data_IF_460750353081
#
_entry.id   IF_460750353081
#
_cell.length_a   1.000
_cell.length_b   1.000
_cell.length_c   1.000
_cell.angle_alpha   90.00
_cell.angle_beta   90.00
_cell.angle_gamma   90.00
#
_symmetry.space_group_name_H-M   'P 1'
#
loop_
_entity.id
_entity.type
_entity.pdbx_description
1 polymer ?
#
# COMPACT_ATOMS: atom_id res chain seq x y z
N UNK A 1 19.86 18.47 19.41
CA UNK A 1 19.09 16.94 19.33
C UNK A 1 17.78 17.79 19.63
N UNK A 2 17.07 18.42 20.73
CA UNK A 2 15.46 18.50 20.63
C UNK A 2 14.92 19.27 19.39
N UNK A 3 16.09 20.02 18.73
CA UNK A 3 15.47 20.94 17.31
C UNK A 3 15.61 19.68 16.39
N UNK A 4 16.34 19.06 16.22
CA UNK A 4 16.11 18.04 15.12
C UNK A 4 15.42 17.47 14.86
N UNK A 5 15.07 16.52 16.16
CA UNK A 5 13.68 16.07 16.61
C UNK A 5 12.67 16.49 15.34
N UNK A 6 12.14 17.72 16.28
CA UNK A 6 10.84 18.55 15.67
C UNK A 6 11.77 19.14 14.38
N UNK A 7 12.17 19.26 13.79
CA UNK A 7 12.52 19.60 12.49
C UNK A 7 12.03 18.17 11.53
N UNK A 8 12.77 17.28 12.25
CA UNK A 8 11.98 15.41 11.43
C UNK A 8 10.43 15.55 11.41
N UNK A 9 10.19 15.78 12.97
CA UNK A 9 8.28 15.26 13.00
C UNK A 9 7.94 16.42 12.24
N UNK A 10 8.38 17.42 12.17
CA UNK A 10 7.55 18.72 11.04
C UNK A 10 7.58 18.05 9.83
N UNK A 11 8.80 17.51 8.83
CA UNK A 11 8.99 17.73 7.64
C UNK A 11 8.51 16.67 7.16
N UNK A 12 7.96 15.34 8.10
CA UNK A 12 7.33 14.14 8.02
C UNK A 12 6.03 14.44 8.61
N UNK A 13 5.05 15.33 8.71
CA UNK A 13 3.94 16.16 9.76
C UNK A 13 3.42 14.99 10.33
N UNK A 14 4.19 14.51 11.29
CA UNK A 14 4.11 13.64 12.28
C UNK A 14 2.59 14.32 12.71
N UNK A 15 1.45 13.11 12.94
CA UNK A 15 0.33 13.47 13.94
C UNK A 15 0.50 13.44 15.23
N UNK A 16 0.36 14.22 16.15
CA UNK A 16 0.90 14.48 17.49
C UNK A 16 -0.41 12.92 18.21
N UNK A 17 0.15 12.50 19.40
CA UNK A 17 -0.74 11.47 19.81
C UNK A 17 -2.54 11.92 20.18
N UNK A 18 -3.37 10.99 20.08
CA UNK A 18 -4.57 11.52 19.93
C UNK A 18 -5.11 11.93 21.11
N UNK A 19 -5.79 12.97 21.62
CA UNK A 19 -6.20 13.62 22.78
C UNK A 19 -7.28 12.18 23.02
N UNK A 20 -8.37 11.88 22.67
CA UNK A 20 -9.17 11.35 22.84
C UNK A 20 -9.89 10.43 21.69
N UNK A 21 -11.02 9.60 21.81
CA UNK A 21 -11.50 9.15 20.50
C UNK A 21 -12.12 9.91 19.66
N UNK A 22 -12.53 11.70 19.99
CA UNK A 22 -12.94 12.22 18.87
C UNK A 22 -11.92 12.59 17.68
N UNK A 23 -10.81 12.84 18.31
CA UNK A 23 -9.48 12.99 17.13
C UNK A 23 -9.51 12.56 16.81
N UNK A 24 -9.37 10.96 17.10
CA UNK A 24 -8.77 9.44 16.49
C UNK A 24 -10.28 9.64 15.37
N UNK A 25 -11.50 9.87 15.40
CA UNK A 25 -12.25 10.03 14.10
C UNK A 25 -11.91 11.00 13.46
N UNK A 26 -11.33 12.22 13.87
CA UNK A 26 -11.32 13.39 12.80
C UNK A 26 -10.28 12.91 12.07
N UNK A 27 -9.38 12.17 12.49
CA UNK A 27 -8.07 11.93 11.47
C UNK A 27 -8.53 10.26 10.33
N UNK A 28 -9.49 9.73 10.99
CA UNK A 28 -10.06 8.93 10.34
C UNK A 28 -10.88 8.85 8.73
N UNK A 29 -11.81 10.07 9.20
CA UNK A 29 -12.50 11.14 8.55
C UNK A 29 -11.76 12.15 7.40
N UNK A 30 -10.59 12.44 8.31
CA UNK A 30 -9.68 13.34 7.21
C UNK A 30 -9.23 12.74 5.88
N UNK A 31 -8.64 11.40 6.32
CA UNK A 31 -8.45 11.06 5.47
C UNK A 31 -8.96 9.87 4.52
N UNK A 32 -10.06 9.58 4.70
CA UNK A 32 -11.10 9.19 3.80
C UNK A 32 -11.27 10.44 2.99
N UNK A 33 -11.57 11.10 3.60
CA UNK A 33 -12.10 12.72 2.09
C UNK A 33 -11.15 12.72 1.44
N UNK A 34 -9.52 12.87 2.17
CA UNK A 34 -8.21 13.10 1.25
C UNK A 34 -8.63 11.74 -0.23
N UNK A 35 -8.53 10.73 0.33
CA UNK A 35 -8.80 9.51 -0.67
C UNK A 35 -9.74 9.67 -1.97
N UNK A 36 -10.69 10.32 -1.11
CA UNK A 36 -12.22 10.91 -1.99
C UNK A 36 -11.84 11.78 -3.04
N UNK A 37 -10.98 13.19 -2.47
CA UNK A 37 -10.18 14.43 -3.15
C UNK A 37 -9.44 13.70 -4.19
N UNK A 38 -8.59 12.82 -3.71
CA UNK A 38 -7.87 12.21 -4.63
C UNK A 38 -8.17 11.48 -6.36
N UNK A 39 -9.34 10.55 -6.02
CA UNK A 39 -10.64 10.72 -7.28
C UNK A 39 -10.64 11.20 -7.90
N UNK A 40 -11.14 12.08 -7.24
CA UNK A 40 -12.15 13.70 -7.69
C UNK A 40 -11.18 14.28 -8.23
N UNK A 41 -9.87 14.71 -8.14
CA UNK A 41 -9.41 15.65 -9.11
C UNK A 41 -8.07 14.20 -9.85
N UNK A 42 -8.13 13.93 -10.11
CA UNK A 42 -7.35 12.55 -10.96
C UNK A 42 -8.50 12.66 -12.08
N UNK A 43 -9.78 12.25 -11.74
CA UNK A 43 -11.30 12.17 -12.46
C UNK A 43 -11.07 10.29 -12.91
N UNK A 44 -10.37 9.80 -11.89
CA UNK A 44 -10.59 8.12 -11.39
C UNK A 44 -11.52 7.89 -10.56
N UNK A 45 -12.09 6.42 -10.59
CA UNK A 45 -12.93 5.80 -10.24
C UNK A 45 -12.93 4.58 -9.22
N UNK A 46 -11.41 4.29 -9.48
CA UNK A 46 -11.01 2.80 -9.19
C UNK A 46 -9.86 3.01 -7.75
N UNK A 47 -9.44 2.75 -6.79
CA UNK A 47 -7.98 2.28 -6.15
C UNK A 47 -7.96 0.96 -6.24
N UNK A 48 -6.51 0.69 -5.87
CA UNK A 48 -5.68 -0.21 -6.00
C UNK A 48 -4.77 -0.36 -4.67
N UNK A 49 -5.11 -1.46 -4.07
CA UNK A 49 -3.98 -1.78 -2.94
C UNK A 49 -3.32 -3.09 -2.58
N UNK A 50 -2.46 -3.34 -2.20
CA UNK A 50 -1.45 -4.88 -1.89
C UNK A 50 -1.89 -4.87 -0.98
N UNK A 51 -2.83 -6.20 -0.61
CA UNK A 51 -2.57 -6.03 0.95
C UNK A 51 -1.59 -7.33 1.45
N UNK A 52 -0.64 -7.14 2.52
CA UNK A 52 0.24 -8.26 2.78
C UNK A 52 -0.57 -8.98 4.02
N UNK A 53 -1.41 -8.70 4.63
CA UNK A 53 -1.34 -9.44 5.67
C UNK A 53 -1.16 -8.58 6.99
N UNK A 54 -0.37 -7.66 6.98
CA UNK A 54 0.26 -6.42 7.84
C UNK A 54 -0.88 -5.24 8.01
N UNK A 55 -0.87 -4.60 9.34
CA UNK A 55 -1.60 -3.40 10.08
C UNK A 55 -1.63 -2.36 9.10
N UNK A 56 -0.53 -2.19 8.59
CA UNK A 56 -0.55 -0.99 7.72
C UNK A 56 -1.84 -0.81 6.50
N UNK A 57 -1.50 -2.11 5.69
CA UNK A 57 -1.84 -2.46 4.59
C UNK A 57 -3.54 -2.44 4.83
N UNK A 58 -3.68 -3.34 5.92
CA UNK A 58 -5.25 -3.63 6.43
C UNK A 58 -5.86 -1.93 6.40
N UNK A 59 -5.30 -1.37 7.58
CA UNK A 59 -5.48 0.22 7.78
C UNK A 59 -6.07 1.28 6.51
N UNK A 60 -4.84 0.88 5.61
CA UNK A 60 -5.29 1.61 4.41
C UNK A 60 -6.34 1.23 3.37
N UNK A 61 -6.65 -0.16 3.60
CA UNK A 61 -7.43 -0.71 3.05
C UNK A 61 -8.88 -0.76 3.30
N UNK A 62 -8.87 -0.54 4.40
CA UNK A 62 -10.27 0.11 5.57
C UNK A 62 -10.60 1.37 5.34
N UNK A 63 -9.43 2.29 5.10
CA UNK A 63 -9.92 3.67 4.62
C UNK A 63 -10.52 3.77 3.02
N UNK A 64 -9.93 2.94 2.46
CA UNK A 64 -9.86 2.96 0.59
C UNK A 64 -11.58 2.62 0.45
N UNK A 65 -11.76 1.13 1.32
CA UNK A 65 -12.91 0.95 1.02
C UNK A 65 -14.42 1.51 1.32
N UNK A 66 -14.16 2.05 2.45
CA UNK A 66 -14.61 3.18 3.57
C UNK A 66 -15.13 4.62 2.53
N UNK A 67 -14.10 5.13 1.88
CA UNK A 67 -14.09 6.29 0.95
C UNK A 67 -14.56 5.29 -0.38
N UNK A 68 -14.38 4.53 -1.14
CA UNK A 68 -15.34 3.99 -2.27
C UNK A 68 -16.90 3.88 -2.10
N UNK A 69 -17.34 3.63 -0.73
CA UNK A 69 -18.61 2.96 -0.29
C UNK A 69 -19.05 4.13 -0.07
N UNK A 70 -18.54 5.13 0.33
CA UNK A 70 -19.10 6.74 0.88
C UNK A 70 -19.22 7.31 -0.33
N UNK A 71 -18.56 7.38 -1.56
CA UNK A 71 -18.65 8.10 -2.62
C UNK A 71 -19.46 7.27 -3.66
N UNK A 72 -19.82 5.91 -3.20
CA UNK A 72 -21.05 5.58 -4.29
C UNK A 72 -22.52 5.96 -3.82
N UNK A 73 -22.76 5.60 -2.07
CA UNK A 73 -23.49 6.63 -1.58
C UNK A 73 -24.18 7.88 -1.70
N UNK A 74 -23.22 8.71 -1.86
CA UNK A 74 -23.16 10.38 -2.05
C UNK A 74 -23.53 10.45 -3.44
N UNK A 75 -22.58 9.85 -4.81
CA UNK A 75 -23.11 10.16 -6.35
C UNK A 75 -23.99 9.00 -6.71
N UNK A 76 -24.04 7.69 -6.50
CA UNK A 76 -25.09 7.15 -6.71
C UNK A 76 -23.82 6.14 -8.02
N UNK A 77 -22.88 6.47 -8.62
CA UNK A 77 -22.04 5.82 -9.20
C UNK A 77 -21.72 4.64 -8.74
N UNK A 78 -22.11 3.71 -9.24
CA UNK A 78 -21.64 2.33 -9.28
C UNK A 78 -20.22 2.26 -9.30
N UNK A 79 -19.59 2.90 -10.22
CA UNK A 79 -18.45 2.92 -11.08
C UNK A 79 -17.10 3.29 -10.11
N UNK A 80 -17.25 3.79 -9.23
CA UNK A 80 -16.59 3.70 -8.03
C UNK A 80 -16.10 2.10 -7.12
N UNK A 81 -15.25 1.96 -7.25
CA UNK A 81 -14.26 0.54 -7.02
C UNK A 81 -13.17 0.34 -6.22
N UNK A 82 -13.26 -0.29 -5.23
CA UNK A 82 -12.04 -0.20 -4.51
C UNK A 82 -11.46 -2.44 -4.98
N UNK A 83 -10.00 -2.67 -5.68
CA UNK A 83 -9.38 -3.87 -5.64
C UNK A 83 -7.96 -4.02 -4.62
N UNK A 84 -8.61 -5.01 -3.99
CA UNK A 84 -7.39 -5.76 -3.21
C UNK A 84 -6.58 -6.56 -4.19
N UNK A 85 -5.23 -6.37 -3.56
CA UNK A 85 -4.53 -6.89 -4.58
C UNK A 85 -3.78 -7.97 -3.43
N UNK A 86 -3.53 -9.57 -3.92
CA UNK A 86 -2.51 -10.35 -2.89
C UNK A 86 -1.74 -10.29 -3.93
N UNK A 87 -0.23 -10.25 -3.52
CA UNK A 87 0.83 -10.30 -4.43
C UNK A 87 1.76 -11.59 -3.88
N UNK A 88 1.69 -12.52 -3.98
CA UNK A 88 2.22 -14.10 -3.50
C UNK A 88 3.26 -13.74 -4.20
N UNK A 89 4.93 -14.35 -3.62
CA UNK A 89 5.73 -14.94 -4.44
C UNK A 89 5.85 -16.18 -4.00
N UNK A 90 5.05 -17.29 -4.96
CA UNK A 90 4.43 -18.88 -4.58
C UNK A 90 3.61 -18.74 -3.42
N UNK A 91 3.72 -19.86 -2.96
CA UNK A 91 3.02 -20.17 -1.31
C UNK A 91 3.86 -19.65 -0.26
N UNK A 92 2.88 -18.73 0.37
CA UNK A 92 4.08 -18.08 1.13
C UNK A 92 2.85 -18.52 2.86
N UNK A 93 3.83 -18.10 3.30
CA UNK A 93 3.00 -19.09 5.36
C UNK A 93 1.93 -17.62 5.70
N UNK A 94 2.28 -16.16 5.57
CA UNK A 94 1.58 -15.27 5.95
C UNK A 94 0.12 -15.09 5.13
N UNK A 95 -0.07 -16.10 4.36
CA UNK A 95 -1.24 -16.04 4.00
C UNK A 95 -2.88 -16.31 4.36
N UNK A 96 -2.30 -16.43 5.42
CA UNK A 96 -3.51 -17.08 6.94
C UNK A 96 -4.04 -15.67 7.48
N UNK A 97 -3.06 -14.72 6.99
CA UNK A 97 -2.92 -13.11 8.03
C UNK A 97 -3.83 -12.67 7.12
N UNK A 98 -3.07 -12.54 5.50
CA UNK A 98 -3.78 -11.69 4.21
C UNK A 98 -5.60 -12.24 4.17
N UNK A 99 -5.77 -13.67 3.99
CA UNK A 99 -7.10 -14.04 4.17
C UNK A 99 -7.82 -13.16 5.22
N UNK A 100 -7.45 -13.45 6.22
CA UNK A 100 -7.88 -12.87 7.60
C UNK A 100 -8.48 -10.89 7.68
N UNK A 101 -7.58 -10.34 6.72
CA UNK A 101 -7.42 -9.07 6.58
C UNK A 101 -8.52 -9.31 5.50
N UNK A 102 -8.31 -9.95 4.37
CA UNK A 102 -9.42 -9.63 3.37
C UNK A 102 -10.94 -10.04 3.70
N UNK A 103 -10.94 -10.68 5.03
CA UNK A 103 -12.58 -10.94 5.43
C UNK A 103 -12.84 -9.78 6.22
N UNK A 104 -12.44 -8.98 6.67
CA UNK A 104 -12.55 -7.67 7.55
C UNK A 104 -12.70 -6.37 6.36
N UNK A 105 -11.63 -6.57 5.48
CA UNK A 105 -12.15 -5.44 4.36
C UNK A 105 -13.21 -5.72 3.49
N UNK A 106 -13.50 -6.73 3.42
CA UNK A 106 -14.70 -6.90 2.23
C UNK A 106 -14.47 -6.00 1.04
N UNK A 107 -13.72 -6.26 0.57
CA UNK A 107 -12.85 -5.55 -0.91
C UNK A 107 -14.29 -6.07 -1.99
N UNK A 108 -14.52 -4.96 -2.76
CA UNK A 108 -15.15 -4.63 -4.28
C UNK A 108 -14.79 -5.86 -5.02
N UNK A 109 -13.08 -5.91 -5.26
CA UNK A 109 -12.97 -7.03 -5.68
C UNK A 109 -11.47 -7.57 -5.09
N UNK A 110 -11.28 -8.69 -5.61
CA UNK A 110 -10.06 -9.39 -5.33
C UNK A 110 -9.06 -10.17 -5.95
N UNK A 111 -8.43 -9.41 -6.42
CA UNK A 111 -7.43 -10.13 -7.18
C UNK A 111 -6.04 -10.31 -6.75
N UNK A 112 -5.12 -11.57 -7.05
CA UNK A 112 -4.22 -12.36 -7.18
C UNK A 112 -3.18 -12.37 -8.26
N UNK A 113 -1.81 -11.59 -7.71
CA UNK A 113 -0.91 -11.67 -9.02
C UNK A 113 0.96 -12.49 -8.27
N UNK A 114 0.63 -13.95 -8.92
CA UNK A 114 2.09 -14.37 -8.34
C UNK A 114 3.32 -13.47 -9.15
N UNK A 115 4.46 -12.69 -8.54
CA UNK A 115 5.03 -12.17 -8.89
C UNK A 115 6.47 -13.10 -8.70
N UNK A 116 6.28 -14.18 -8.75
CA UNK A 116 7.47 -15.24 -8.65
C UNK A 116 8.02 -14.85 -9.85
N UNK A 117 6.84 -15.54 -11.17
CA UNK A 117 8.05 -15.75 -12.46
C UNK A 117 8.35 -14.15 -12.88
N UNK A 118 7.79 -12.90 -13.07
CA UNK A 118 8.64 -11.78 -12.85
C UNK A 118 9.82 -11.68 -12.44
N UNK A 119 10.02 -11.93 -10.99
CA UNK A 119 10.80 -11.86 -10.21
C UNK A 119 12.11 -12.74 -10.41
N UNK A 120 11.94 -13.85 -10.64
CA UNK A 120 12.78 -15.27 -11.15
C UNK A 120 13.73 -14.94 -12.49
N UNK A 121 12.63 -14.62 -13.71
CA UNK A 121 13.48 -14.08 -14.86
C UNK A 121 14.02 -12.68 -14.97
N UNK A 122 13.59 -11.92 -14.42
CA UNK A 122 15.03 -10.97 -14.33
C UNK A 122 15.89 -11.51 -12.88
N UNK A 123 15.93 -12.16 -12.22
CA UNK A 123 16.98 -12.43 -11.76
C UNK A 123 17.98 -12.96 -12.55
N UNK A 124 17.46 -13.88 -13.30
CA UNK A 124 18.27 -14.97 -13.93
C UNK A 124 19.31 -14.19 -14.94
N UNK A 125 18.84 -13.02 -15.76
CA UNK A 125 19.32 -12.11 -16.34
C UNK A 125 20.05 -11.61 -15.67
N UNK A 126 20.37 -10.72 -14.39
CA UNK A 126 21.34 -9.89 -14.00
C UNK A 126 22.69 -10.69 -13.72
N UNK A 127 23.59 -10.59 -14.29
CA UNK A 127 24.87 -11.26 -14.21
C UNK A 127 25.85 -10.99 -12.99
N UNK A 128 25.34 -9.42 -11.97
CA UNK A 128 26.05 -9.22 -10.52
C UNK A 128 25.17 -10.39 -9.63
N UNK A 129 24.59 -11.14 -10.17
CA UNK A 129 23.52 -11.74 -9.26
C UNK A 129 23.99 -13.24 -9.23
N UNK A 130 24.68 -13.60 -10.16
CA UNK A 130 24.98 -14.87 -10.46
C UNK A 130 26.61 -15.12 -9.26
N UNK A 131 27.15 -14.02 -9.64
CA UNK A 131 28.34 -14.61 -8.64
C UNK A 131 28.61 -13.53 -7.29
N UNK A 132 27.05 -13.40 -7.03
CA UNK A 132 27.21 -12.55 -5.43
C UNK A 132 27.33 -13.56 -4.51
N UNK A 133 27.20 -13.08 -2.94
CA UNK A 133 27.23 -13.95 -2.07
C UNK A 133 25.59 -14.09 -2.27
N UNK A 134 25.55 -15.28 -1.01
CA UNK A 134 24.09 -15.25 -0.34
C UNK A 134 23.27 -14.58 -0.14
N UNK A 135 23.72 -13.99 1.02
CA UNK A 135 22.98 -12.85 1.98
C UNK A 135 22.50 -11.31 0.67
N UNK A 136 23.90 -11.04 -0.48
CA UNK A 136 23.48 -10.06 -1.10
C UNK A 136 22.46 -10.72 -2.08
N UNK A 137 22.16 -11.43 -2.62
CA UNK A 137 21.26 -11.75 -3.60
C UNK A 137 20.11 -12.20 -2.74
N UNK A 138 19.54 -12.69 -1.64
CA UNK A 138 18.96 -12.65 -1.03
C UNK A 138 18.31 -11.13 -0.81
N UNK A 139 19.22 -10.11 -0.44
CA UNK A 139 19.11 -8.58 -0.17
C UNK A 139 17.85 -8.07 -1.18
N UNK A 140 19.10 -8.52 -2.20
CA UNK A 140 18.77 -7.64 -3.90
C UNK A 140 17.59 -8.03 -4.67
N UNK A 141 17.19 -9.62 -4.50
CA UNK A 141 16.06 -10.03 -4.59
C UNK A 141 15.11 -9.84 -3.99
N UNK A 142 15.06 -9.56 -2.53
CA UNK A 142 14.21 -8.85 -1.72
C UNK A 142 13.37 -7.60 -2.03
N UNK A 143 14.29 -6.88 -3.00
CA UNK A 143 13.98 -5.52 -3.06
C UNK A 143 13.29 -5.78 -4.94
N UNK A 144 13.42 -6.48 -5.44
CA UNK A 144 13.45 -6.96 -6.63
C UNK A 144 11.25 -7.10 -6.39
N UNK A 145 11.51 -7.97 -5.49
CA UNK A 145 9.96 -8.69 -5.16
C UNK A 145 9.44 -7.20 -4.63
N UNK A 146 9.81 -6.33 -3.79
CA UNK A 146 8.98 -5.22 -3.57
C UNK A 146 8.67 -4.58 -4.58
N UNK A 147 9.65 -4.18 -5.43
CA UNK A 147 9.32 -3.24 -6.96
C UNK A 147 8.83 -4.17 -8.17
N UNK A 148 8.62 -5.61 -7.99
CA UNK A 148 7.66 -6.15 -8.76
C UNK A 148 5.65 -6.02 -8.34
N UNK A 149 6.05 -6.35 -6.71
CA UNK A 149 4.49 -6.04 -6.59
C UNK A 149 3.94 -4.25 -6.76
N UNK A 150 4.59 -3.75 -7.18
CA UNK A 150 4.37 -1.95 -7.14
C UNK A 150 4.35 -2.19 -8.99
N UNK A 151 4.75 -2.75 -9.61
CA UNK A 151 4.89 -2.92 -10.93
C UNK A 151 3.20 -3.84 -11.48
N UNK A 152 2.76 -4.57 -10.18
CA UNK A 152 1.69 -5.38 -10.49
C UNK A 152 0.58 -4.62 -10.22
N UNK A 153 0.63 -3.73 -9.03
CA UNK A 153 -0.39 -3.06 -9.03
C UNK A 153 -0.50 -2.01 -9.80
N UNK A 154 0.30 -1.09 -10.49
CA UNK A 154 0.18 -0.20 -11.16
C UNK A 154 -0.30 -0.78 -12.52
N UNK A 155 0.26 -1.93 -12.73
CA UNK A 155 -0.18 -2.50 -14.35
C UNK A 155 -2.14 -2.73 -14.17
N UNK A 156 -2.55 -3.14 -12.89
CA UNK A 156 -3.83 -2.97 -12.36
C UNK A 156 -4.58 -1.81 -12.65
N UNK A 157 -3.89 -1.10 -11.85
CA UNK A 157 -4.75 0.50 -12.08
C UNK A 157 -4.65 1.05 -13.47
N UNK A 158 -3.70 1.00 -14.38
CA UNK A 158 -3.40 1.23 -15.64
C UNK A 158 -4.54 0.50 -16.32
N UNK A 159 -4.50 -0.46 -16.32
CA UNK A 159 -5.84 -1.19 -17.17
C UNK A 159 -7.12 -0.91 -16.20
N UNK A 160 -7.29 -0.83 -15.51
CA UNK A 160 -8.43 -0.07 -14.83
C UNK A 160 -8.71 1.49 -14.58
N UNK A 161 -8.15 2.40 -15.20
CA UNK A 161 -8.21 3.57 -14.99
C UNK A 161 -8.07 4.42 -13.27
N UNK A 162 -7.28 3.43 -12.47
CA UNK A 162 -7.39 3.60 -11.22
C UNK A 162 -6.37 4.13 -10.03
N UNK A 163 -6.38 4.58 -9.42
CA UNK A 163 -4.62 5.16 -8.20
C UNK A 163 -4.58 3.83 -7.55
N UNK A 164 -2.86 3.87 -7.03
CA UNK A 164 -2.07 3.27 -6.28
C UNK A 164 -1.89 3.72 -5.72
N UNK A 165 -2.78 3.12 -3.74
CA UNK A 165 -2.66 3.47 -2.70
C UNK A 165 -1.05 3.11 -2.38
N UNK A 166 -0.62 3.33 -1.39
CA UNK A 166 1.29 3.39 -0.73
C UNK A 166 0.61 3.46 1.17
N UNK A 167 1.45 2.40 1.71
CA UNK A 167 0.83 2.29 3.11
C UNK A 167 2.23 3.02 3.75
N UNK A 168 3.16 3.89 3.59
CA UNK A 168 4.10 4.78 4.27
C UNK A 168 3.56 5.04 5.44
N UNK A 169 4.36 5.37 6.23
CA UNK A 169 3.88 5.98 7.16
C UNK A 169 5.17 6.80 7.89
N UNK A 170 5.07 7.97 9.09
CA UNK A 170 5.81 8.51 9.66
C UNK A 170 7.00 7.98 9.76
N UNK A 171 6.76 6.65 10.82
CA UNK A 171 7.39 5.56 11.42
C UNK A 171 8.51 4.90 10.43
N UNK A 172 8.41 4.38 9.47
CA UNK A 172 9.01 4.05 7.80
C UNK A 172 9.56 5.03 7.30
N UNK A 173 9.06 5.97 7.45
CA UNK A 173 9.44 7.37 6.72
C UNK A 173 10.95 7.89 7.01
N UNK A 174 10.84 7.80 8.05
CA UNK A 174 11.88 8.33 9.40
C UNK A 174 13.05 7.24 9.29
N UNK A 175 12.68 5.50 9.46
CA UNK A 175 14.06 4.61 9.33
C UNK A 175 14.84 4.79 7.48
N UNK A 176 13.66 5.52 6.80
CA UNK A 176 13.83 4.98 5.20
C UNK A 176 14.98 6.05 4.68
N UNK A 177 14.88 7.04 5.24
CA UNK A 177 15.09 8.62 4.87
C UNK A 177 16.76 8.52 5.77
N UNK A 178 17.82 8.85 4.08
CA UNK A 178 18.98 9.03 4.66
C UNK A 178 19.63 10.55 5.57
N UNK A 179 19.69 10.29 6.54
CA UNK A 179 19.71 11.60 7.51
C UNK A 179 21.24 11.89 6.52
N UNK A 180 20.61 13.49 6.04
CA UNK A 180 21.99 14.11 5.39
C UNK A 180 21.75 15.07 6.51
#
# INVERSE_FOLDING_TARGET
>A
MQAVQQEIAQALKVQPPFADAAALEAEVARRVAFIKDCLANARLKTLVLGISGGVDSLTAALLAQRAINELRAETGDKAYTFIAVRLPYQVQHDEHDAQACLEVIKADEVHTVDIAPAVRALAAEVVELKNGSPTLVDFVVGNVKARTRMVAQYTIAGARAGLVIGTDHAAEAVISTPLH
#
